data_IF_856003958540
#
_entry.id   IF_856003958540
#
_cell.length_a   1.000
_cell.length_b   1.000
_cell.length_c   1.000
_cell.angle_alpha   90.00
_cell.angle_beta   90.00
_cell.angle_gamma   90.00
#
_symmetry.space_group_name_H-M   'P 1'
#
loop_
_entity.id
_entity.type
_entity.pdbx_description
1 polymer ?
#
# COMPACT_ATOMS: atom_id res chain seq x y z
N UNK A 1 -49.91 0.33 -9.14
CA UNK A 1 -48.76 0.98 -8.63
C UNK A 1 -48.63 0.15 -7.87
N UNK A 2 -46.87 -0.31 -8.06
CA UNK A 2 -45.64 -1.41 -7.57
C UNK A 2 -44.92 -0.40 -7.46
N UNK A 3 -44.30 0.46 -6.74
CA UNK A 3 -42.86 1.46 -6.30
C UNK A 3 -41.59 0.47 -5.93
N UNK A 4 -40.64 0.67 -7.29
CA UNK A 4 -39.21 0.10 -6.84
C UNK A 4 -38.52 1.08 -6.44
N UNK A 5 -38.33 1.28 -5.40
CA UNK A 5 -37.03 1.96 -4.31
C UNK A 5 -35.96 1.64 -4.84
N UNK A 6 -35.12 2.44 -5.78
CA UNK A 6 -33.84 2.03 -5.90
C UNK A 6 -32.87 2.64 -4.62
N UNK A 7 -32.56 1.14 -3.58
CA UNK A 7 -31.65 1.61 -2.88
C UNK A 7 -30.40 2.43 -3.44
N UNK A 8 -29.84 2.83 -3.70
CA UNK A 8 -28.57 2.98 -4.15
C UNK A 8 -27.35 2.87 -2.98
N UNK A 9 -26.94 1.52 -3.36
CA UNK A 9 -25.66 0.98 -2.40
C UNK A 9 -24.71 2.23 -2.76
N UNK A 10 -24.28 2.94 -1.65
CA UNK A 10 -23.01 3.86 -1.67
C UNK A 10 -22.36 2.74 -1.25
N UNK A 11 -21.22 2.45 -1.82
CA UNK A 11 -19.73 1.89 -2.20
C UNK A 11 -18.92 3.27 -1.36
N UNK A 12 -18.93 3.14 -0.02
CA UNK A 12 -18.09 3.48 0.68
C UNK A 12 -16.70 3.03 -0.07
N UNK A 13 -16.19 3.70 -0.72
CA UNK A 13 -14.45 3.28 -1.30
C UNK A 13 -13.63 3.73 0.56
N UNK A 14 -13.90 2.33 1.34
CA UNK A 14 -12.88 2.77 2.95
C UNK A 14 -11.48 3.01 1.61
N UNK A 15 -11.24 4.72 2.54
CA UNK A 15 -9.98 4.77 1.93
C UNK A 15 -9.29 4.37 3.23
N UNK A 16 -8.38 2.88 2.90
CA UNK A 16 -7.49 1.94 3.46
C UNK A 16 -6.14 3.15 3.74
N UNK A 17 -5.67 2.91 5.07
CA UNK A 17 -5.22 3.89 5.77
C UNK A 17 -4.07 3.69 4.91
N UNK A 18 -3.12 4.65 4.14
CA UNK A 18 -2.00 4.68 3.70
C UNK A 18 -0.67 3.77 4.36
N UNK A 19 -0.54 3.94 5.41
CA UNK A 19 -0.36 3.07 6.63
C UNK A 19 -1.12 2.03 7.76
N UNK A 20 -0.11 0.92 7.51
CA UNK A 20 -0.47 0.28 8.85
C UNK A 20 -0.13 -0.41 9.79
N UNK A 21 -0.15 -0.73 10.70
CA UNK A 21 0.74 -1.54 12.42
C UNK A 21 0.00 -2.57 12.42
N UNK A 22 1.03 -3.76 12.27
CA UNK A 22 0.76 -4.94 11.74
C UNK A 22 0.82 -5.60 13.54
N UNK A 23 -0.08 -6.16 14.65
CA UNK A 23 0.62 -6.31 15.50
C UNK A 23 -0.05 -7.85 15.80
N UNK A 24 0.59 -8.62 16.05
CA UNK A 24 0.31 -10.46 16.71
C UNK A 24 0.05 -10.39 18.07
N UNK A 25 0.53 -9.39 19.09
CA UNK A 25 0.58 -9.13 20.22
C UNK A 25 -0.43 -8.51 21.05
N UNK A 26 -0.78 -8.86 22.38
CA UNK A 26 -1.51 -7.83 22.98
C UNK A 26 -0.93 -7.03 23.61
N UNK A 27 0.17 -6.76 23.53
CA UNK A 27 1.44 -6.13 24.68
C UNK A 27 1.15 -4.79 24.61
N UNK A 28 1.32 -4.26 25.75
CA UNK A 28 0.80 -2.57 25.59
C UNK A 28 2.62 -2.09 26.42
N UNK A 29 2.87 -1.12 26.46
CA UNK A 29 4.03 -0.36 26.71
C UNK A 29 3.99 -0.32 28.07
N UNK A 30 5.07 -1.39 28.89
CA UNK A 30 5.20 -1.13 30.93
C UNK A 30 4.37 -2.47 31.35
N UNK A 31 3.43 -3.17 30.37
CA UNK A 31 2.90 -4.23 30.79
C UNK A 31 4.11 -5.69 30.80
N UNK A 32 3.12 -6.17 31.33
CA UNK A 32 4.12 -7.36 32.10
C UNK A 32 4.74 -8.20 31.14
N UNK A 33 5.58 -8.98 30.38
CA UNK A 33 6.38 -9.69 29.81
C UNK A 33 7.07 -10.83 30.11
N UNK A 34 6.95 -11.89 29.30
CA UNK A 34 8.32 -12.88 29.50
C UNK A 34 8.87 -13.10 28.49
N UNK A 35 10.40 -13.13 28.79
CA UNK A 35 11.51 -13.63 27.19
C UNK A 35 11.65 -14.85 26.93
N UNK A 36 11.08 -15.14 25.94
CA UNK A 36 11.58 -16.35 25.33
C UNK A 36 12.89 -16.68 25.42
N UNK A 37 13.46 -17.33 26.41
CA UNK A 37 14.82 -18.46 26.81
C UNK A 37 14.94 -19.30 25.68
N UNK A 38 15.96 -20.11 25.90
CA UNK A 38 16.79 -21.33 25.35
C UNK A 38 16.60 -21.50 23.55
N UNK A 39 16.86 -20.09 22.91
CA UNK A 39 17.16 -20.36 21.89
C UNK A 39 18.87 -20.19 21.71
N UNK A 40 19.36 -20.54 20.59
CA UNK A 40 20.76 -20.89 20.04
C UNK A 40 20.94 -20.22 19.17
N UNK A 41 22.13 -20.24 18.77
CA UNK A 41 22.56 -19.28 17.28
C UNK A 41 22.26 -21.05 16.09
N UNK A 42 21.42 -19.78 15.17
CA UNK A 42 20.60 -20.60 14.00
C UNK A 42 19.45 -21.00 14.13
N UNK A 43 19.28 -20.27 15.17
CA UNK A 43 17.56 -20.95 15.70
C UNK A 43 16.67 -19.17 15.44
N UNK A 44 15.62 -19.50 15.48
CA UNK A 44 15.00 -17.80 14.89
C UNK A 44 13.28 -18.24 15.61
N UNK A 45 12.87 -17.52 15.94
CA UNK A 45 11.84 -16.65 16.32
C UNK A 45 10.95 -15.85 15.31
N UNK A 46 9.74 -16.28 15.25
CA UNK A 46 9.44 -15.61 13.63
C UNK A 46 7.39 -15.13 13.89
N UNK A 47 6.77 -14.20 13.44
CA UNK A 47 5.62 -13.65 13.39
C UNK A 47 5.07 -13.54 11.72
N UNK A 48 4.30 -14.16 11.64
CA UNK A 48 3.48 -14.17 10.15
C UNK A 48 2.30 -12.69 10.44
N UNK A 49 2.35 -12.29 9.24
CA UNK A 49 1.54 -10.54 9.32
C UNK A 49 0.72 -10.66 8.14
N UNK A 50 -0.32 -10.43 8.28
CA UNK A 50 -1.59 -10.09 7.31
C UNK A 50 -1.95 -9.08 7.00
N UNK A 51 -1.25 -8.33 5.87
CA UNK A 51 -1.84 -7.21 5.68
C UNK A 51 -2.93 -6.47 5.46
N UNK A 52 -3.87 -5.68 5.80
CA UNK A 52 -5.33 -5.45 5.66
C UNK A 52 -5.49 -4.55 4.87
N UNK A 53 -4.29 -3.46 4.19
CA UNK A 53 -4.39 -2.68 3.31
C UNK A 53 -3.79 -3.64 2.02
N UNK A 54 -4.43 -2.97 1.02
CA UNK A 54 -4.11 -3.61 -0.42
C UNK A 54 -2.01 -3.53 -0.58
N UNK A 55 -1.57 -4.29 -0.98
CA UNK A 55 -0.11 -4.81 -1.43
C UNK A 55 -0.07 -5.20 -3.37
N UNK A 56 0.78 -4.73 -3.65
CA UNK A 56 2.34 -4.93 -3.36
C UNK A 56 2.01 -3.06 -1.96
N UNK A 57 3.01 -3.70 -0.83
CA UNK A 57 3.05 -2.60 -0.03
C UNK A 57 4.95 -2.83 0.41
N UNK A 58 5.25 -1.52 1.07
CA UNK A 58 6.22 -1.63 1.99
C UNK A 58 6.54 -1.76 3.35
N UNK A 59 7.16 -2.38 4.12
CA UNK A 59 7.71 -2.46 5.18
C UNK A 59 8.89 -0.99 5.53
N UNK A 60 8.34 -0.36 6.26
CA UNK A 60 8.98 0.61 6.65
C UNK A 60 9.87 0.36 8.37
N UNK A 61 8.92 -0.11 9.03
CA UNK A 61 9.53 -0.40 10.38
C UNK A 61 9.34 -1.54 11.04
N UNK A 62 10.17 -2.24 11.61
CA UNK A 62 9.96 -3.66 12.32
C UNK A 62 10.08 -3.06 13.73
N UNK A 63 9.06 -3.49 15.16
CA UNK A 63 9.19 -3.05 15.91
C UNK A 63 9.35 -4.27 17.14
N UNK A 64 9.73 -4.42 18.16
CA UNK A 64 10.08 -5.29 18.69
C UNK A 64 10.16 -5.62 20.27
N UNK A 65 9.71 -6.35 21.00
CA UNK A 65 10.52 -6.21 22.41
C UNK A 65 11.19 -7.49 23.06
N UNK A 66 12.85 -6.84 22.97
CA UNK A 66 13.77 -7.80 22.73
C UNK A 66 14.65 -7.34 24.59
N UNK A 67 14.96 -8.33 25.10
CA UNK A 67 15.14 -8.07 26.77
C UNK A 67 15.08 -9.11 27.66
N UNK A 68 15.13 -8.98 28.72
CA UNK A 68 15.38 -10.04 29.97
C UNK A 68 16.95 -10.05 30.14
N UNK A 69 17.95 -9.11 29.81
CA UNK A 69 19.06 -8.37 29.73
C UNK A 69 19.15 -7.15 29.55
N UNK A 70 20.48 -6.62 29.50
CA UNK A 70 20.22 -5.25 29.15
C UNK A 70 21.59 -5.02 28.22
N UNK A 71 22.07 -6.41 27.77
CA UNK A 71 23.13 -6.04 27.40
C UNK A 71 22.99 -5.89 25.17
N UNK A 72 23.85 -5.37 24.29
CA UNK A 72 23.46 -5.48 23.30
C UNK A 72 24.57 -6.66 22.71
N UNK A 73 23.39 -7.25 21.83
CA UNK A 73 23.45 -8.39 21.05
C UNK A 73 23.19 -8.46 19.75
N UNK A 74 23.98 -8.99 18.44
CA UNK A 74 23.65 -8.80 17.24
C UNK A 74 22.37 -10.27 16.88
N UNK A 75 21.53 -10.19 16.02
CA UNK A 75 20.60 -10.85 15.37
C UNK A 75 20.63 -10.71 14.22
N UNK A 76 20.29 -11.80 13.40
CA UNK A 76 20.00 -11.73 12.18
C UNK A 76 17.97 -11.47 12.15
N UNK A 77 17.78 -10.46 11.02
CA UNK A 77 16.41 -10.12 10.92
C UNK A 77 16.24 -10.94 9.15
N UNK A 78 15.31 -11.55 9.19
CA UNK A 78 14.46 -11.97 7.89
C UNK A 78 13.74 -11.88 8.07
N UNK A 79 13.20 -11.46 6.28
CA UNK A 79 11.53 -11.54 5.98
C UNK A 79 11.19 -12.38 4.73
N UNK A 80 10.48 -12.71 4.74
CA UNK A 80 9.91 -13.66 3.59
C UNK A 80 8.43 -13.28 3.15
N UNK A 81 8.32 -14.24 1.66
CA UNK A 81 6.90 -14.38 1.78
C UNK A 81 6.61 -15.19 2.30
N UNK A 82 5.58 -15.20 2.81
CA UNK A 82 3.89 -16.23 3.42
C UNK A 82 2.64 -16.42 3.05
N UNK A 83 2.48 -15.44 1.94
CA UNK A 83 1.31 -16.21 0.84
C UNK A 83 0.83 -17.05 1.29
N UNK A 84 1.23 -18.47 1.17
CA UNK A 84 1.31 -19.75 1.20
C UNK A 84 0.56 -20.22 2.55
N UNK A 85 0.23 -19.60 3.46
CA UNK A 85 0.07 -19.69 4.75
C UNK A 85 0.31 -21.01 5.67
N UNK A 86 1.73 -21.50 5.34
CA UNK A 86 2.45 -22.73 5.67
C UNK A 86 2.94 -22.50 7.08
N UNK A 87 3.30 -23.73 7.42
CA UNK A 87 4.60 -23.77 8.82
C UNK A 87 5.62 -22.89 8.24
N UNK A 88 6.18 -23.37 6.75
CA UNK A 88 7.49 -23.24 6.34
C UNK A 88 7.17 -22.41 5.57
N UNK A 89 8.10 -21.16 5.91
CA UNK A 89 7.97 -19.89 4.75
C UNK A 89 8.34 -19.59 3.60
N UNK A 90 7.76 -19.29 2.78
CA UNK A 90 7.97 -19.18 1.49
C UNK A 90 9.13 -18.36 1.01
N UNK A 91 9.74 -17.67 -0.17
CA UNK A 91 10.70 -17.16 -0.47
C UNK A 91 11.61 -16.02 0.68
N UNK A 92 12.81 -16.01 0.52
CA UNK A 92 13.23 -15.21 1.12
C UNK A 92 13.75 -14.07 0.54
N UNK A 93 12.74 -12.36 1.07
CA UNK A 93 13.09 -11.13 0.60
C UNK A 93 13.85 -10.37 0.85
N UNK A 94 14.26 -10.79 2.49
CA UNK A 94 15.29 -9.81 3.52
C UNK A 94 16.13 -10.70 3.92
N UNK A 95 17.16 -10.39 4.34
CA UNK A 95 18.19 -10.83 5.52
C UNK A 95 19.37 -9.61 5.36
N UNK A 96 19.08 -9.59 7.02
CA UNK A 96 20.17 -8.91 7.44
C UNK A 96 20.86 -8.59 9.02
N UNK A 97 21.14 -8.04 9.35
CA UNK A 97 22.44 -7.77 10.93
C UNK A 97 21.80 -6.56 11.61
N UNK A 98 21.06 -6.70 12.62
CA UNK A 98 20.89 -5.46 13.34
C UNK A 98 21.51 -5.69 15.31
N UNK A 99 22.04 -4.78 15.63
CA UNK A 99 22.70 -4.43 17.04
C UNK A 99 21.09 -4.57 17.81
N UNK A 100 20.76 -5.26 18.82
CA UNK A 100 19.39 -4.44 19.84
C UNK A 100 20.23 -5.20 21.33
N UNK A 101 20.00 -3.82 21.70
CA UNK A 101 19.98 -3.47 22.97
C UNK A 101 19.28 -3.98 24.23
N UNK A 102 19.20 -5.04 24.86
CA UNK A 102 18.13 -5.20 25.72
C UNK A 102 17.46 -4.71 26.57
N UNK A 103 15.80 -4.13 26.50
CA UNK A 103 14.99 -3.75 27.18
C UNK A 103 13.91 -4.29 27.21
N UNK A 104 13.39 -4.52 29.32
CA UNK A 104 12.25 -4.48 29.52
C UNK A 104 10.61 -4.02 29.11
N UNK A 105 11.06 -3.10 28.62
CA UNK A 105 9.90 -2.19 28.60
C UNK A 105 9.61 -1.43 27.17
N UNK A 106 10.79 -1.13 26.81
CA UNK A 106 10.44 -0.64 25.61
C UNK A 106 10.65 -1.58 24.33
N UNK A 107 10.15 -1.23 23.21
CA UNK A 107 10.00 -1.55 21.70
C UNK A 107 11.63 -0.95 20.93
N UNK A 108 12.17 -1.68 20.65
CA UNK A 108 13.45 -1.54 20.31
C UNK A 108 12.79 -0.90 18.67
N UNK A 109 13.22 -0.39 17.41
CA UNK A 109 13.05 -0.42 16.25
C UNK A 109 13.69 -0.41 15.32
N UNK A 110 13.15 -1.32 14.21
CA UNK A 110 14.35 -1.66 13.26
C UNK A 110 14.01 -0.80 11.94
N UNK A 111 14.81 0.54 11.42
CA UNK A 111 14.18 1.14 10.43
C UNK A 111 14.26 0.40 9.15
N UNK A 112 13.76 0.49 8.12
CA UNK A 112 14.13 0.05 6.66
C UNK A 112 13.22 1.34 5.82
N UNK A 113 12.98 2.65 6.27
CA UNK A 113 12.53 3.83 5.36
C UNK A 113 13.75 4.03 3.93
N UNK A 114 15.14 3.89 4.65
CA UNK A 114 16.22 4.44 3.40
C UNK A 114 16.02 3.02 2.39
N UNK A 115 16.15 1.53 2.59
CA UNK A 115 16.09 0.77 2.15
C UNK A 115 14.46 -0.31 2.31
N UNK A 116 13.57 0.04 1.88
CA UNK A 116 12.11 -0.46 2.71
C UNK A 116 11.87 -1.72 1.40
N UNK A 117 11.63 -2.94 2.68
CA UNK A 117 11.17 -4.40 2.00
C UNK A 117 9.70 -4.22 1.50
N UNK A 118 9.70 -4.65 -0.77
CA UNK A 118 8.13 -4.58 -0.83
C UNK A 118 7.80 -6.25 -0.65
N UNK A 119 6.52 -6.05 -0.20
CA UNK A 119 5.91 -7.24 0.17
C UNK A 119 4.46 -7.33 -0.91
N UNK A 120 4.15 -8.24 -1.35
CA UNK A 120 3.35 -8.85 -2.26
C UNK A 120 2.09 -9.42 -1.34
N UNK A 121 1.62 -9.32 -0.32
CA UNK A 121 1.10 -9.64 0.67
C UNK A 121 1.13 -10.32 2.11
N UNK A 122 1.06 -11.53 1.95
CA UNK A 122 1.37 -11.61 3.65
C UNK A 122 2.48 -12.18 3.84
N UNK A 123 3.46 -11.88 4.94
CA UNK A 123 4.93 -11.79 4.89
C UNK A 123 5.30 -12.15 6.71
N UNK A 124 6.14 -13.31 6.74
CA UNK A 124 7.04 -13.89 7.68
C UNK A 124 8.12 -12.54 8.25
N UNK A 125 8.30 -11.92 9.65
CA UNK A 125 9.19 -11.32 10.05
C UNK A 125 10.18 -12.28 11.30
N UNK A 126 11.32 -12.94 10.98
CA UNK A 126 11.94 -13.83 11.84
C UNK A 126 13.19 -13.18 12.20
N UNK A 127 13.52 -13.58 13.48
CA UNK A 127 14.87 -13.05 14.36
C UNK A 127 15.47 -14.00 14.58
N UNK A 128 16.73 -14.24 13.64
CA UNK A 128 17.52 -15.27 14.22
C UNK A 128 18.56 -14.84 15.57
N UNK A 129 19.14 -15.77 16.25
CA UNK A 129 19.62 -15.81 17.41
C UNK A 129 20.96 -16.00 17.16
N UNK A 130 22.35 -15.26 17.18
CA UNK A 130 23.71 -15.22 16.96
C UNK A 130 24.27 -16.04 18.18
N UNK A 131 23.35 -15.88 19.82
CA UNK A 131 23.91 -16.48 20.67
C UNK A 131 22.96 -17.36 21.52
N UNK A 132 23.42 -17.44 22.78
CA UNK A 132 22.12 -18.42 23.99
C UNK A 132 21.91 -17.26 24.63
N UNK A 133 20.03 -17.59 25.49
CA UNK A 133 20.16 -17.03 26.33
C UNK A 133 19.75 -15.75 26.20
N UNK A 134 19.87 -15.03 27.34
CA UNK A 134 19.26 -13.32 27.12
C UNK A 134 19.91 -12.79 26.56
N UNK A 135 19.63 -11.34 26.21
CA UNK A 135 18.52 -11.14 25.82
C UNK A 135 17.78 -12.08 24.72
N UNK A 136 16.57 -12.05 25.34
CA UNK A 136 15.72 -12.50 23.69
C UNK A 136 14.68 -11.89 23.65
N UNK A 137 13.08 -12.08 22.08
CA UNK A 137 12.29 -11.62 22.22
C UNK A 137 11.22 -12.06 22.80
N UNK A 138 10.64 -11.30 23.56
CA UNK A 138 9.08 -11.50 24.21
C UNK A 138 8.08 -12.00 24.15
N UNK A 139 7.30 -12.81 24.85
CA UNK A 139 6.08 -13.05 24.77
C UNK A 139 4.99 -12.18 25.39
N UNK A 140 4.29 -11.83 25.02
CA UNK A 140 2.95 -11.45 25.70
C UNK A 140 2.60 -12.48 26.54
N UNK A 141 1.53 -11.73 28.05
CA UNK A 141 1.40 -12.91 29.24
C UNK A 141 -0.09 -12.80 28.86
N UNK A 142 -0.59 -12.02 28.18
CA UNK A 142 -1.94 -11.85 28.11
C UNK A 142 -3.09 -14.10 27.92
N UNK A 143 -2.07 -14.81 27.53
CA UNK A 143 -2.47 -16.16 27.12
C UNK A 143 -3.22 -16.54 25.75
N UNK A 144 -3.28 -15.07 24.88
CA UNK A 144 -4.13 -16.12 23.66
C UNK A 144 -2.80 -16.02 22.76
N UNK A 145 -3.11 -17.22 22.45
CA UNK A 145 -1.92 -17.56 21.19
C UNK A 145 -2.63 -17.31 19.88
N UNK A 146 -2.28 -16.82 18.80
CA UNK A 146 -2.60 -16.92 16.95
C UNK A 146 -1.89 -18.54 17.11
N UNK A 147 -2.42 -19.39 17.17
CA UNK A 147 -1.71 -20.38 16.63
C UNK A 147 -1.26 -20.74 15.03
N UNK A 148 -1.76 -19.40 13.97
CA UNK A 148 -1.35 -19.26 13.07
C UNK A 148 -0.20 -18.44 12.68
N UNK A 149 -0.16 -17.49 13.47
CA UNK A 149 1.24 -16.37 13.39
C UNK A 149 2.41 -16.85 14.10
N UNK A 150 2.62 -17.66 15.19
CA UNK A 150 3.67 -17.71 15.66
C UNK A 150 4.70 -18.80 15.49
N UNK A 151 5.99 -18.33 14.84
CA UNK A 151 6.77 -19.98 14.79
C UNK A 151 8.18 -19.47 15.19
N UNK A 152 9.19 -21.46 15.23
CA UNK A 152 9.89 -21.07 15.74
C UNK A 152 10.71 -22.01 14.45
N UNK A 153 11.85 -21.22 13.91
CA UNK A 153 13.06 -22.20 13.67
C UNK A 153 13.94 -23.00 14.72
N UNK A 154 13.75 -24.22 15.17
CA UNK A 154 14.21 -24.96 15.86
C UNK A 154 15.33 -26.08 15.40
N UNK A 155 16.84 -25.92 16.14
CA UNK A 155 17.48 -26.68 15.59
C UNK A 155 17.14 -28.08 16.79
N UNK A 156 16.65 -29.35 15.82
CA UNK A 156 16.22 -31.13 16.62
C UNK A 156 17.53 -31.89 16.41
N UNK A 157 18.53 -31.12 15.32
CA UNK A 157 19.79 -32.21 15.24
C UNK A 157 19.39 -31.74 13.30
N UNK A 158 18.39 -31.27 13.37
CA UNK A 158 18.28 -30.01 11.66
C UNK A 158 17.31 -28.91 12.37
N UNK A 159 17.90 -28.13 11.78
CA UNK A 159 16.63 -26.52 11.65
C UNK A 159 15.53 -27.04 10.62
N UNK A 160 14.02 -26.72 11.70
CA UNK A 160 12.69 -27.35 11.41
C UNK A 160 11.67 -26.64 11.53
N UNK A 161 11.12 -25.80 11.11
CA UNK A 161 10.33 -24.75 11.38
C UNK A 161 8.79 -25.40 11.96
N UNK A 162 8.66 -24.78 13.62
CA UNK A 162 7.38 -25.14 14.37
C UNK A 162 6.58 -24.24 14.63
N UNK A 163 5.02 -24.64 14.68
CA UNK A 163 4.30 -23.47 15.36
C UNK A 163 5.24 -23.14 16.75
N UNK A 164 5.17 -22.07 17.55
CA UNK A 164 5.91 -22.03 18.68
C UNK A 164 5.12 -22.56 19.89
N UNK A 165 3.87 -22.74 20.04
CA UNK A 165 2.89 -23.50 20.93
C UNK A 165 3.43 -24.51 20.73
N UNK A 166 3.56 -25.90 19.62
CA UNK A 166 3.99 -27.25 19.75
C UNK A 166 5.12 -26.99 20.34
N UNK A 167 6.16 -25.85 20.40
CA UNK A 167 7.38 -26.30 21.53
C UNK A 167 7.04 -25.72 22.75
N UNK A 168 5.83 -25.46 23.06
CA UNK A 168 5.55 -25.21 24.85
C UNK A 168 5.34 -23.97 24.77
N UNK A 169 5.67 -22.90 23.81
CA UNK A 169 5.74 -21.65 24.40
C UNK A 169 4.15 -20.71 24.23
N UNK A 170 4.04 -20.10 25.09
CA UNK A 170 3.09 -19.43 25.76
C UNK A 170 2.79 -17.60 25.00
N UNK A 171 2.02 -17.40 24.74
CA UNK A 171 1.27 -16.33 24.29
C UNK A 171 2.48 -16.19 22.65
N UNK A 172 2.15 -15.17 22.62
CA UNK A 172 2.86 -14.35 20.81
C UNK A 172 3.59 -13.61 21.06
N UNK A 173 4.85 -13.93 20.13
CA UNK A 173 5.81 -12.78 20.16
C UNK A 173 5.93 -11.43 19.71
N UNK A 174 6.33 -10.85 20.60
CA UNK A 174 6.29 -9.54 20.18
C UNK A 174 6.89 -8.59 19.33
N UNK A 175 6.76 -9.11 18.40
CA UNK A 175 6.91 -8.50 16.78
C UNK A 175 5.68 -7.73 16.44
N UNK A 176 6.42 -6.52 15.77
CA UNK A 176 5.32 -5.35 14.99
C UNK A 176 5.80 -5.27 13.42
N UNK A 177 4.73 -4.85 12.83
CA UNK A 177 5.73 -4.48 11.69
C UNK A 177 4.62 -3.39 10.99
N UNK A 178 5.09 -2.40 10.45
CA UNK A 178 4.76 -0.93 10.25
C UNK A 178 5.06 -0.87 8.74
N UNK A 179 3.82 -0.87 7.48
CA UNK A 179 3.56 -1.25 6.16
C UNK A 179 2.86 0.14 6.07
N UNK A 180 3.29 0.44 4.59
CA UNK A 180 2.96 1.26 4.27
C UNK A 180 2.32 1.21 2.47
N UNK A 181 1.83 0.83 2.19
CA UNK A 181 0.79 1.05 0.96
C UNK A 181 1.23 1.69 0.08
N UNK A 182 2.55 2.14 -0.20
CA UNK A 182 3.51 3.64 -1.14
C UNK A 182 3.48 3.05 -2.80
N UNK A 183 2.31 1.68 -3.04
CA UNK A 183 2.00 1.88 -4.76
C UNK A 183 1.01 2.66 -4.58
N UNK A 184 0.56 3.63 -5.06
CA UNK A 184 -0.68 4.20 -5.24
C UNK A 184 -0.80 3.55 -6.89
N UNK A 185 -1.94 3.20 -6.54
CA UNK A 185 -2.76 2.55 -7.99
C UNK A 185 -2.30 3.60 -8.96
N UNK A 186 -2.06 2.65 -10.28
CA UNK A 186 -2.02 3.23 -11.87
C UNK A 186 -2.99 2.69 -12.31
N UNK A 187 -4.23 3.40 -12.51
CA UNK A 187 -5.40 2.37 -12.96
C UNK A 187 -5.35 2.67 -14.64
N UNK A 188 -4.56 3.64 -15.39
CA UNK A 188 -4.39 3.32 -16.75
C UNK A 188 -3.11 2.53 -17.31
N UNK A 189 -2.10 2.42 -16.35
CA UNK A 189 -0.73 1.69 -16.64
C UNK A 189 -0.16 2.93 -17.58
N UNK A 190 -0.01 4.08 -17.50
CA UNK A 190 0.36 5.15 -18.27
C UNK A 190 1.89 5.75 -17.52
N UNK A 191 2.21 5.58 -16.14
CA UNK A 191 3.13 5.40 -15.45
C UNK A 191 3.39 6.52 -14.65
N UNK A 192 1.89 7.30 -14.43
CA UNK A 192 1.41 7.84 -13.75
C UNK A 192 0.85 7.42 -12.35
N UNK A 193 0.62 7.27 -11.23
CA UNK A 193 0.11 6.97 -10.26
C UNK A 193 -1.37 7.68 -10.12
N UNK A 194 -2.89 7.14 -9.46
CA UNK A 194 -3.89 7.99 -9.59
C UNK A 194 -4.06 9.37 -8.77
N UNK A 195 -3.27 9.02 -7.61
CA UNK A 195 -2.90 10.50 -7.07
C UNK A 195 -2.52 11.61 -7.20
N UNK A 196 -1.67 11.58 -8.25
CA UNK A 196 -0.80 12.41 -9.06
C UNK A 196 -1.22 12.95 -10.72
N UNK A 197 -2.07 11.69 -11.20
CA UNK A 197 -2.78 11.67 -12.68
C UNK A 197 -3.86 12.83 -12.96
N UNK A 198 -3.81 13.37 -14.05
CA UNK A 198 -4.91 14.35 -14.03
C UNK A 198 -6.06 13.60 -15.36
N UNK A 199 -5.61 12.24 -15.42
CA UNK A 199 -6.57 11.49 -15.93
C UNK A 199 -6.76 10.09 -15.54
N UNK A 200 -6.66 9.44 -14.59
CA UNK A 200 -6.85 8.19 -13.84
C UNK A 200 -7.35 6.65 -14.21
N UNK A 201 -7.96 7.14 -16.02
CA UNK A 201 -8.46 6.19 -16.35
C UNK A 201 -8.10 6.42 -17.80
N UNK A 202 -7.63 7.25 -18.19
CA UNK A 202 -7.00 7.36 -19.84
C UNK A 202 -5.63 7.92 -19.77
N UNK A 203 -4.82 6.63 -20.15
CA UNK A 203 -3.70 7.09 -20.19
C UNK A 203 -2.92 8.33 -21.25
N UNK A 204 -2.06 9.00 -20.35
CA UNK A 204 -1.57 10.60 -20.99
C UNK A 204 -0.20 10.87 -20.08
N UNK A 205 0.58 10.09 -20.44
CA UNK A 205 1.92 9.98 -19.71
C UNK A 205 2.65 11.35 -19.86
N UNK A 206 2.36 12.02 -20.77
CA UNK A 206 2.60 13.51 -20.88
C UNK A 206 2.09 14.89 -19.81
N UNK A 207 0.84 13.98 -19.31
CA UNK A 207 -0.09 14.97 -18.12
C UNK A 207 -0.28 16.24 -19.01
N UNK A 208 -0.55 16.34 -20.31
CA UNK A 208 -1.44 17.69 -20.77
C UNK A 208 -2.49 18.23 -20.46
N UNK A 209 -2.74 19.09 -19.81
CA UNK A 209 -3.54 20.06 -19.45
C UNK A 209 -3.52 21.61 -19.30
N UNK A 210 -4.01 22.27 -20.40
CA UNK A 210 -3.81 23.19 -21.40
C UNK A 210 -4.43 24.43 -20.43
N UNK A 211 -5.75 24.03 -19.69
CA UNK A 211 -6.20 24.94 -19.29
C UNK A 211 -6.18 25.26 -17.65
N UNK A 212 -5.27 24.45 -17.15
CA UNK A 212 -4.90 24.76 -16.08
C UNK A 212 -5.72 24.07 -14.82
N UNK A 213 -6.79 23.36 -15.43
CA UNK A 213 -7.82 23.29 -13.87
C UNK A 213 -7.82 22.08 -13.60
N UNK A 214 -6.68 21.05 -13.70
CA UNK A 214 -6.37 20.01 -13.17
C UNK A 214 -7.03 18.86 -13.37
N UNK A 215 -7.83 19.24 -14.47
CA UNK A 215 -7.86 17.41 -15.64
C UNK A 215 -7.49 17.67 -16.99
N UNK A 216 -6.67 16.40 -16.84
CA UNK A 216 -6.10 16.18 -18.24
C UNK A 216 -6.60 16.66 -19.85
N UNK A 217 -6.01 17.08 -20.61
CA UNK A 217 -6.66 17.18 -21.88
C UNK A 217 -7.43 15.77 -22.66
N UNK A 218 -6.91 14.99 -22.58
CA UNK A 218 -7.13 13.56 -22.69
C UNK A 218 -8.44 12.70 -22.20
N UNK A 219 -9.00 13.36 -20.78
CA UNK A 219 -10.26 13.28 -20.36
C UNK A 219 -11.01 14.54 -20.19
N UNK A 220 -10.54 15.92 -20.20
CA UNK A 220 -11.35 16.79 -19.83
C UNK A 220 -12.44 17.08 -21.44
N UNK A 221 -13.90 16.75 -20.95
CA UNK A 221 -14.77 17.96 -22.06
C UNK A 221 -15.20 18.55 -20.93
N UNK A 222 -15.59 19.36 -20.19
CA UNK A 222 -15.86 19.93 -20.16
C UNK A 222 -15.38 21.70 -20.21
N UNK A 223 -14.94 21.89 -21.02
CA UNK A 223 -14.36 23.62 -21.88
C UNK A 223 -15.11 24.68 -21.42
N UNK A 224 -16.26 24.49 -20.76
CA UNK A 224 -16.39 26.10 -19.91
C UNK A 224 -16.04 26.02 -18.44
N UNK A 225 -15.28 24.84 -17.96
CA UNK A 225 -14.95 24.97 -16.71
C UNK A 225 -16.11 25.14 -15.05
N UNK A 226 -17.63 24.29 -15.54
CA UNK A 226 -18.22 24.66 -15.01
C UNK A 226 -18.39 23.16 -14.50
N UNK A 227 -18.02 22.31 -14.03
CA UNK A 227 -17.86 21.18 -13.81
C UNK A 227 -19.26 20.07 -14.04
N UNK A 228 -19.43 20.15 -15.20
CA UNK A 228 -20.82 19.45 -15.84
C UNK A 228 -20.26 19.85 -17.27
N UNK A 229 -20.32 18.58 -17.69
CA UNK A 229 -20.13 18.26 -19.17
C UNK A 229 -21.63 18.21 -19.84
N UNK A 230 -21.94 19.29 -20.52
CA UNK A 230 -23.09 19.27 -21.36
C UNK A 230 -23.16 20.29 -22.47
N UNK A 231 -23.96 20.49 -23.02
CA UNK A 231 -24.34 20.86 -24.34
C UNK A 231 -23.36 22.44 -24.41
N UNK A 232 -23.15 23.08 -23.53
CA UNK A 232 -22.37 24.33 -24.25
C UNK A 232 -21.47 23.85 -23.82
N UNK A 233 -20.53 22.76 -23.54
CA UNK A 233 -18.96 22.45 -23.99
C UNK A 233 -19.32 21.99 -25.77
N UNK A 234 -20.32 21.96 -26.06
CA UNK A 234 -20.24 21.74 -27.35
C UNK A 234 -19.36 22.88 -28.44
N UNK A 235 -19.90 24.08 -27.95
CA UNK A 235 -19.38 25.12 -28.68
C UNK A 235 -18.24 25.40 -29.20
N UNK A 236 -16.89 25.54 -27.76
CA UNK A 236 -15.85 25.80 -27.77
C UNK A 236 -14.82 24.57 -29.00
N UNK A 237 -15.51 23.15 -29.04
CA UNK A 237 -14.95 22.40 -29.87
C UNK A 237 -15.36 22.66 -31.28
N UNK A 238 -17.14 22.86 -31.49
CA UNK A 238 -17.42 23.22 -32.96
C UNK A 238 -16.84 24.97 -33.20
N UNK A 239 -16.13 25.32 -32.73
CA UNK A 239 -15.82 26.72 -33.39
C UNK A 239 -14.34 26.25 -33.63
N UNK A 240 -14.15 25.41 -33.14
CA UNK A 240 -12.52 25.19 -34.05
C UNK A 240 -11.94 23.83 -34.57
N UNK A 241 -13.31 22.94 -34.78
CA UNK A 241 -13.40 22.00 -35.91
C UNK A 241 -12.94 21.97 -36.92
N UNK A 242 -11.40 21.14 -37.69
CA UNK A 242 -10.65 21.47 -38.38
C UNK A 242 -9.14 22.24 -38.38
N UNK A 243 -9.30 22.96 -37.38
CA UNK A 243 -8.38 23.82 -36.84
C UNK A 243 -7.06 23.09 -36.61
N UNK A 244 -5.78 23.80 -37.44
CA UNK A 244 -4.88 23.22 -37.18
C UNK A 244 -3.37 24.19 -36.09
N UNK A 245 -2.75 23.58 -35.35
CA UNK A 245 -1.56 24.54 -34.64
C UNK A 245 -1.47 25.62 -36.21
N UNK A 246 -1.56 26.63 -35.35
CA UNK A 246 -1.09 27.87 -35.96
C UNK A 246 -2.44 28.43 -36.76
N UNK A 247 -3.94 28.08 -36.97
CA UNK A 247 -5.25 28.94 -37.18
C UNK A 247 -5.58 29.58 -35.87
N UNK A 248 -6.45 30.55 -36.20
CA UNK A 248 -6.74 31.84 -35.79
C UNK A 248 -7.66 30.94 -34.67
N UNK A 249 -8.61 29.89 -34.81
CA UNK A 249 -9.42 29.67 -34.61
C UNK A 249 -8.72 28.07 -33.37
N UNK A 250 -7.85 27.76 -33.98
CA UNK A 250 -6.64 26.60 -33.08
C UNK A 250 -7.14 26.69 -31.11
N UNK A 251 -7.84 25.74 -30.77
CA UNK A 251 -7.52 26.06 -29.33
C UNK A 251 -7.38 24.55 -28.44
N UNK A 252 -6.60 24.97 -27.97
CA UNK A 252 -5.58 23.56 -27.60
C UNK A 252 -6.41 22.87 -26.33
N UNK A 253 -7.39 23.32 -25.62
CA UNK A 253 -8.05 22.60 -24.78
C UNK A 253 -8.72 21.78 -25.42
N UNK A 254 -9.29 21.93 -27.08
CA UNK A 254 -10.08 20.70 -27.33
C UNK A 254 -8.94 19.75 -28.18
N UNK A 255 -7.61 19.88 -28.78
CA UNK A 255 -7.62 19.16 -29.50
C UNK A 255 -6.86 18.03 -28.15
N UNK A 256 -7.64 17.00 -27.90
CA UNK A 256 -7.49 15.90 -26.89
C UNK A 256 -6.45 15.28 -27.04
N UNK A 257 -5.59 14.67 -27.74
CA UNK A 257 -4.74 13.85 -28.54
C UNK A 257 -3.34 14.40 -28.98
N UNK A 258 -3.67 15.85 -29.33
CA UNK A 258 -2.17 16.56 -29.19
C UNK A 258 -1.80 16.23 -30.29
N UNK A 259 -2.29 16.31 -31.29
CA UNK A 259 -1.93 15.86 -32.79
C UNK A 259 -1.36 17.08 -33.34
N UNK A 260 -2.02 18.65 -33.04
CA UNK A 260 -1.84 19.49 -33.36
C UNK A 260 -3.36 19.51 -34.70
N UNK A 261 -4.49 19.04 -34.55
CA UNK A 261 -5.33 19.04 -35.49
C UNK A 261 -6.61 18.37 -35.02
N UNK A 262 -7.76 19.25 -34.69
CA UNK A 262 -8.86 19.57 -34.15
C UNK A 262 -10.04 18.68 -34.92
N UNK A 263 -9.72 16.92 -34.71
CA UNK A 263 -10.55 16.26 -35.73
C UNK A 263 -11.79 15.62 -35.11
N UNK A 264 -12.34 14.51 -35.51
CA UNK A 264 -13.28 13.70 -34.91
C UNK A 264 -12.32 12.68 -34.13
N UNK A 265 -11.56 12.65 -33.85
CA UNK A 265 -9.95 11.97 -32.73
C UNK A 265 -10.41 12.37 -31.56
N UNK A 266 -10.77 13.61 -31.69
CA UNK A 266 -10.50 14.62 -30.39
C UNK A 266 -12.34 14.23 -29.26
N UNK A 267 -13.10 13.91 -30.01
CA UNK A 267 -14.18 13.72 -29.43
C UNK A 267 -13.82 12.16 -28.61
N UNK A 268 -12.66 11.96 -28.49
CA UNK A 268 -13.10 10.33 -27.54
C UNK A 268 -13.66 9.48 -28.49
N UNK A 269 -13.20 8.17 -27.40
CA UNK A 269 -13.23 6.95 -28.29
C UNK A 269 -13.66 6.18 -26.75
N UNK A 270 -14.99 5.30 -26.50
CA UNK A 270 -15.98 4.65 -25.80
C UNK A 270 -14.43 3.64 -25.14
N UNK A 271 -14.77 3.56 -23.84
CA UNK A 271 -15.23 4.11 -22.62
C UNK A 271 -15.32 5.73 -22.51
N UNK A 272 -13.91 6.40 -22.77
CA UNK A 272 -13.59 7.72 -22.39
C UNK A 272 -13.68 8.88 -23.65
N UNK A 273 -15.21 9.22 -23.91
CA UNK A 273 -15.64 10.52 -24.75
C UNK A 273 -16.58 11.14 -23.99
N UNK A 274 -17.14 12.16 -25.19
CA UNK A 274 -17.69 13.32 -25.18
C UNK A 274 -19.28 12.89 -24.27
N UNK A 275 -19.86 11.79 -25.17
CA UNK A 275 -21.30 11.57 -24.62
C UNK A 275 -21.39 10.57 -23.42
N UNK A 276 -19.84 9.71 -22.91
CA UNK A 276 -20.55 9.28 -21.72
C UNK A 276 -19.58 10.22 -20.42
N UNK A 277 -19.38 10.88 -20.61
CA UNK A 277 -19.22 12.59 -19.95
C UNK A 277 -20.22 13.06 -19.48
N UNK A 278 -21.14 12.95 -20.40
CA UNK A 278 -22.66 14.19 -20.52
C UNK A 278 -23.48 14.02 -19.60
N UNK A 279 -23.52 14.74 -18.54
CA UNK A 279 -24.08 15.38 -17.13
C UNK A 279 -22.92 14.95 -15.94
N UNK A 280 -21.78 14.33 -16.49
CA UNK A 280 -20.46 14.02 -15.19
C UNK A 280 -20.03 15.26 -15.22
N UNK A 281 -19.18 15.35 -14.41
CA UNK A 281 -18.01 16.18 -14.02
C UNK A 281 -16.94 16.07 -14.90
N UNK A 282 -15.92 16.29 -15.21
CA UNK A 282 -14.32 16.49 -15.90
C UNK A 282 -13.60 15.32 -15.48
N UNK A 283 -12.94 14.55 -16.21
CA UNK A 283 -12.40 13.25 -15.60
C UNK A 283 -12.70 12.05 -16.01
N UNK A 284 -12.29 11.04 -15.00
CA UNK A 284 -12.16 10.64 -13.95
C UNK A 284 -10.38 11.99 -13.82
N UNK A 285 -10.08 12.21 -12.67
CA UNK A 285 -8.79 13.27 -12.08
C UNK A 285 -8.25 12.94 -10.56
N UNK A 286 -7.26 12.74 -10.55
CA UNK A 286 -6.86 12.81 -8.77
C UNK A 286 -7.37 14.18 -8.27
N UNK A 287 -7.71 15.62 -9.19
CA UNK A 287 -8.17 17.00 -8.64
C UNK A 287 -9.80 16.83 -8.79
N UNK A 288 -10.68 17.31 -7.41
CA UNK A 288 -11.79 17.21 -7.77
C UNK A 288 -12.15 18.94 -8.47
N UNK A 289 -12.94 18.55 -9.79
CA UNK A 289 -13.71 19.72 -10.03
C UNK A 289 -13.87 20.60 -9.55
N UNK A 290 -13.25 22.13 -9.57
CA UNK A 290 -13.69 23.23 -8.77
C UNK A 290 -14.12 24.41 -9.75
N UNK A 291 -15.37 24.68 -10.36
CA UNK A 291 -15.75 25.96 -10.84
C UNK A 291 -15.17 26.95 -10.43
N UNK A 292 -14.69 27.07 -11.29
CA UNK A 292 -14.10 28.56 -11.76
C UNK A 292 -15.40 29.64 -11.61
N UNK A 293 -14.43 30.76 -10.44
CA UNK A 293 -15.23 31.88 -9.74
C UNK A 293 -16.06 32.74 -10.92
#
# INVERSE_FOLDING_TARGET
>A
MISATLVAMAWTQSAFPAQETLQNDGFASGATVTFQGGFVAGEMAAARFVPQIGCPCIIETISLLFGGAVETRDVGINIWDDSAGSTVPGPLLFTGTVSLTGSNVNLQEIDFSLSPVLVDGPFRVGLEFTHSGLPSVATDLDGTIDATANFILADIGVLFWFQSQTLGVSGDFVIRATIDNLVSPDTDEDGITDDMDNCTEVANADQRDSNGDGHGNACDFDYTNNCVVNFLDLAPFSDAFGATTGDANFNDDVDLDGDGVINFLDFGAPPNNFAAAFTNPPGPSANACTPAP
#
